data_IF_062498496943
#
_entry.id   IF_062498496943
#
_cell.length_a   1.000
_cell.length_b   1.000
_cell.length_c   1.000
_cell.angle_alpha   90.00
_cell.angle_beta   90.00
_cell.angle_gamma   90.00
#
_symmetry.space_group_name_H-M   'P 1'
#
loop_
_entity.id
_entity.type
_entity.pdbx_description
1 polymer ?
#
# COMPACT_ATOMS: atom_id res chain seq x y z
N UNK A 1 -28.33 47.42 49.93
CA UNK A 1 -28.45 46.75 51.52
C UNK A 1 -29.69 45.00 51.34
N UNK A 2 -29.20 44.63 52.54
CA UNK A 2 -28.63 43.12 52.67
C UNK A 2 -30.16 41.84 52.20
N UNK A 3 -29.76 40.67 52.21
CA UNK A 3 -30.05 39.31 51.94
C UNK A 3 -31.57 39.10 52.81
N UNK A 4 -32.29 38.12 52.45
CA UNK A 4 -32.19 36.50 52.96
C UNK A 4 -33.40 35.98 52.54
N UNK A 5 -33.25 34.39 52.28
CA UNK A 5 -34.62 33.02 52.04
C UNK A 5 -35.30 32.65 53.42
N UNK A 6 -36.23 32.09 52.48
CA UNK A 6 -36.70 30.20 52.97
C UNK A 6 -37.73 29.55 52.29
N UNK A 7 -37.43 28.51 52.56
CA UNK A 7 -38.20 27.36 51.60
C UNK A 7 -39.73 26.41 52.42
N UNK A 8 -40.54 26.14 51.75
CA UNK A 8 -41.39 24.56 52.37
C UNK A 8 -42.53 24.07 51.01
N UNK A 9 -42.37 22.99 51.83
CA UNK A 9 -42.99 21.63 51.20
C UNK A 9 -44.40 20.86 51.26
N UNK A 10 -44.66 20.51 50.52
CA UNK A 10 -46.02 19.77 50.42
C UNK A 10 -46.44 18.13 50.29
N UNK A 11 -47.30 17.82 50.68
CA UNK A 11 -47.30 16.18 50.95
C UNK A 11 -48.78 15.63 50.43
N UNK A 12 -48.55 14.50 49.84
CA UNK A 12 -49.59 14.12 49.00
C UNK A 12 -51.00 13.17 49.71
N UNK A 13 -52.07 13.11 49.01
CA UNK A 13 -53.34 12.04 49.90
C UNK A 13 -54.03 11.23 48.79
N UNK A 14 -53.89 9.94 49.29
CA UNK A 14 -54.77 8.66 48.63
C UNK A 14 -55.75 8.35 49.19
N UNK A 15 -56.72 8.20 47.82
CA UNK A 15 -57.93 7.94 47.89
C UNK A 15 -58.21 6.51 46.96
N UNK A 16 -58.88 5.37 47.52
CA UNK A 16 -59.31 3.85 46.96
C UNK A 16 -60.52 3.69 46.55
N UNK A 17 -60.34 3.70 45.50
CA UNK A 17 -61.56 3.23 44.18
C UNK A 17 -61.44 1.98 44.01
N UNK A 18 -62.53 0.93 44.69
CA UNK A 18 -62.69 -0.63 44.33
C UNK A 18 -63.80 -0.89 43.02
N UNK A 19 -63.20 -0.90 41.94
CA UNK A 19 -63.60 -1.28 40.62
C UNK A 19 -62.47 -2.13 39.72
N UNK A 20 -63.32 -3.52 39.67
CA UNK A 20 -62.40 -4.44 38.54
C UNK A 20 -62.61 -4.19 37.08
N UNK A 21 -61.44 -2.85 37.03
CA UNK A 21 -61.31 -3.19 35.54
C UNK A 21 -60.26 -4.31 34.96
N UNK A 22 -60.73 -4.86 34.62
CA UNK A 22 -60.07 -6.42 33.62
C UNK A 22 -59.18 -5.69 32.71
N UNK A 23 -57.92 -5.14 33.25
CA UNK A 23 -56.90 -4.62 32.09
C UNK A 23 -56.55 -6.00 31.70
N UNK A 24 -56.69 -6.09 30.27
CA UNK A 24 -56.32 -7.12 29.01
C UNK A 24 -55.00 -6.28 29.11
N UNK A 25 -54.20 -7.52 29.84
CA UNK A 25 -52.44 -6.98 29.75
C UNK A 25 -52.52 -8.05 28.46
N UNK A 26 -52.31 -8.02 26.98
CA UNK A 26 -52.34 -8.46 25.78
C UNK A 26 -51.63 -7.65 25.05
N UNK A 27 -51.09 -6.37 24.89
CA UNK A 27 -50.95 -5.92 24.18
C UNK A 27 -49.16 -4.83 24.73
N UNK A 28 -48.44 -5.39 25.12
CA UNK A 28 -46.70 -4.68 25.19
C UNK A 28 -46.75 -3.95 23.95
N UNK A 29 -47.39 -2.84 23.55
CA UNK A 29 -46.32 -2.22 22.14
C UNK A 29 -44.87 -2.60 22.53
N UNK A 30 -44.31 -2.96 21.57
CA UNK A 30 -42.89 -3.24 21.67
C UNK A 30 -43.03 -1.94 21.25
N UNK A 31 -41.83 -1.04 21.57
CA UNK A 31 -41.38 -0.10 20.86
C UNK A 31 -40.28 -0.12 20.28
N UNK A 32 -40.15 -0.81 19.42
CA UNK A 32 -38.70 -0.91 18.64
C UNK A 32 -38.52 0.25 17.92
N UNK A 33 -36.87 0.93 18.66
CA UNK A 33 -36.71 1.97 17.90
C UNK A 33 -36.07 1.29 16.65
N UNK A 34 -35.77 2.98 15.51
CA UNK A 34 -35.31 2.81 14.48
C UNK A 34 -33.75 2.19 14.31
N UNK A 35 -33.64 2.19 12.87
CA UNK A 35 -31.84 0.99 13.11
C UNK A 35 -30.91 2.15 13.63
N UNK A 36 -30.13 1.51 13.95
CA UNK A 36 -28.83 3.19 14.58
C UNK A 36 -28.66 3.46 12.99
N UNK A 37 -28.76 3.10 11.99
CA UNK A 37 -28.47 3.67 10.82
C UNK A 37 -29.63 4.76 10.19
N UNK A 38 -29.96 4.71 10.60
CA UNK A 38 -31.86 5.66 10.43
C UNK A 38 -30.99 6.97 9.85
N UNK A 39 -30.38 7.47 10.13
CA UNK A 39 -29.51 8.88 10.20
C UNK A 39 -27.87 8.88 10.09
N UNK A 40 -27.78 9.57 8.52
CA UNK A 40 -26.30 9.50 7.65
C UNK A 40 -24.87 9.84 9.00
N UNK A 41 -25.78 10.36 9.78
CA UNK A 41 -24.40 10.77 10.90
C UNK A 41 -24.11 9.33 11.23
N UNK A 42 -24.86 8.54 11.72
CA UNK A 42 -24.64 7.01 12.42
C UNK A 42 -24.68 5.45 10.83
N UNK A 43 -24.27 6.37 9.49
CA UNK A 43 -23.84 5.94 8.69
C UNK A 43 -22.94 4.35 8.99
N UNK A 44 -23.81 3.19 8.03
CA UNK A 44 -22.70 1.92 8.82
C UNK A 44 -21.59 1.53 8.05
N UNK A 45 -20.21 1.63 8.40
CA UNK A 45 -18.94 1.45 7.72
C UNK A 45 -19.14 0.51 7.00
N UNK A 46 -18.95 0.41 5.65
CA UNK A 46 -18.22 -0.94 4.72
C UNK A 46 -17.34 -0.87 4.07
N UNK A 47 -16.70 -2.20 4.62
CA UNK A 47 -15.50 -2.31 4.08
C UNK A 47 -15.54 -2.96 2.46
N UNK A 48 -14.63 -2.23 2.26
CA UNK A 48 -14.18 -2.30 0.55
C UNK A 48 -13.74 -4.10 0.56
N UNK A 49 -14.50 -4.82 -0.32
CA UNK A 49 -13.66 -5.71 -0.83
C UNK A 49 -13.13 -5.95 -1.60
N UNK A 50 -12.11 -6.47 -1.91
CA UNK A 50 -10.87 -6.50 -2.93
C UNK A 50 -11.19 -6.61 -4.39
N UNK A 51 -12.62 -7.67 -4.33
CA UNK A 51 -12.52 -7.88 -5.63
C UNK A 51 -14.76 -7.78 -5.47
N UNK A 52 -15.24 -7.44 -6.31
CA UNK A 52 -16.96 -7.24 -6.74
C UNK A 52 -18.00 -8.68 -6.30
N UNK A 53 -16.93 -9.86 -5.72
CA UNK A 53 -18.02 -10.84 -5.25
C UNK A 53 -18.50 -10.56 -3.82
N UNK A 54 -18.85 -9.52 -3.45
CA UNK A 54 -19.46 -9.33 -1.68
C UNK A 54 -18.92 -10.73 -1.07
N UNK A 55 -17.53 -10.83 -0.50
CA UNK A 55 -16.60 -12.00 0.81
C UNK A 55 -17.48 -11.41 2.08
N UNK A 56 -17.53 -9.93 2.07
CA UNK A 56 -17.89 -9.30 3.10
C UNK A 56 -19.08 -8.48 2.95
N UNK A 57 -19.96 -8.41 3.15
CA UNK A 57 -21.37 -8.05 3.61
C UNK A 57 -21.67 -7.27 5.06
N UNK A 58 -22.85 -6.45 4.84
CA UNK A 58 -23.52 -6.03 6.06
C UNK A 58 -24.77 -5.73 6.21
N UNK A 59 -25.83 -6.68 7.07
CA UNK A 59 -26.90 -6.45 6.89
C UNK A 59 -27.68 -4.55 6.96
N UNK A 60 -29.10 -4.78 6.66
CA UNK A 60 -29.66 -3.43 6.58
C UNK A 60 -31.55 -4.12 6.62
N UNK A 61 -31.82 -3.22 7.08
CA UNK A 61 -33.59 -3.28 7.50
C UNK A 61 -34.21 -1.68 7.64
N UNK A 62 -35.22 -1.78 7.07
CA UNK A 62 -36.23 -0.96 6.88
C UNK A 62 -37.11 -0.96 7.98
N UNK A 63 -37.02 -2.16 8.76
CA UNK A 63 -38.28 -2.14 10.17
C UNK A 63 -37.84 -0.44 11.16
N UNK A 64 -39.10 0.48 11.43
CA UNK A 64 -39.00 1.22 11.74
C UNK A 64 -38.17 2.32 11.35
N UNK A 65 -37.22 2.38 10.13
CA UNK A 65 -36.67 3.60 9.55
C UNK A 65 -37.97 4.57 9.36
N UNK A 66 -36.92 5.74 9.34
CA UNK A 66 -37.61 7.23 9.16
C UNK A 66 -37.11 7.76 8.23
N UNK A 67 -37.94 9.04 7.94
CA UNK A 67 -37.27 9.87 6.77
C UNK A 67 -36.51 10.74 7.11
N UNK A 68 -35.20 10.28 6.40
CA UNK A 68 -34.68 11.65 6.86
C UNK A 68 -34.60 12.73 6.55
N UNK A 69 -33.99 13.91 7.14
CA UNK A 69 -34.81 15.36 7.08
C UNK A 69 -33.75 16.35 5.59
N UNK A 70 -33.08 15.18 4.76
CA UNK A 70 -32.46 15.68 3.49
C UNK A 70 -33.77 15.64 2.72
N UNK A 71 -33.84 17.14 2.31
CA UNK A 71 -35.03 17.21 0.99
C UNK A 71 -34.85 16.78 -0.35
N UNK A 72 -34.91 15.52 -0.44
CA UNK A 72 -34.84 14.68 -2.06
C UNK A 72 -35.65 14.01 -2.75
N UNK A 73 -36.99 14.58 -2.45
CA UNK A 73 -38.78 14.03 -2.37
C UNK A 73 -39.02 14.74 -3.82
N UNK A 74 -38.43 15.35 -4.88
CA UNK A 74 -38.52 16.28 -5.99
C UNK A 74 -38.15 17.74 -6.06
N UNK A 75 -37.04 17.98 -6.87
CA UNK A 75 -37.33 19.11 -7.70
C UNK A 75 -35.55 19.17 -8.20
N UNK A 76 -35.25 19.28 -9.47
CA UNK A 76 -34.00 19.99 -9.42
C UNK A 76 -32.46 19.92 -8.91
N UNK A 77 -31.79 18.26 -9.17
CA UNK A 77 -30.41 17.91 -8.90
C UNK A 77 -30.22 16.88 -8.84
N UNK A 78 -29.48 16.78 -10.41
CA UNK A 78 -28.18 15.70 -10.70
C UNK A 78 -29.16 14.43 -11.37
N UNK A 79 -30.49 13.91 -10.73
CA UNK A 79 -31.38 12.58 -10.70
C UNK A 79 -32.62 13.06 -11.54
N UNK A 80 -33.14 13.36 -12.94
CA UNK A 80 -33.91 14.17 -13.31
C UNK A 80 -35.46 13.46 -13.53
N UNK A 81 -35.52 12.14 -12.75
CA UNK A 81 -36.50 11.17 -13.37
C UNK A 81 -37.26 10.19 -12.29
N UNK A 82 -36.99 10.46 -11.20
CA UNK A 82 -37.40 9.24 -10.19
C UNK A 82 -38.34 10.43 -8.91
N UNK A 83 -39.65 10.06 -9.04
CA UNK A 83 -40.36 10.71 -8.21
C UNK A 83 -40.56 9.77 -7.26
N UNK A 84 -39.32 10.03 -6.21
CA UNK A 84 -38.77 9.16 -5.05
C UNK A 84 -39.76 9.62 -3.51
N UNK A 85 -40.34 8.82 -2.92
CA UNK A 85 -40.96 9.06 -1.57
C UNK A 85 -39.84 8.45 -1.09
N UNK A 86 -38.60 8.53 -0.03
CA UNK A 86 -38.08 7.92 0.76
C UNK A 86 -38.91 8.77 2.35
N UNK A 87 -39.96 7.91 2.78
CA UNK A 87 -40.15 7.98 3.68
C UNK A 87 -39.88 6.99 5.03
N UNK A 88 -39.23 6.15 4.63
CA UNK A 88 -38.16 4.92 5.29
C UNK A 88 -36.71 4.66 4.87
N UNK A 89 -35.46 5.51 5.44
CA UNK A 89 -34.52 5.25 4.81
C UNK A 89 -33.51 5.23 5.59
N UNK A 90 -32.13 4.30 5.44
CA UNK A 90 -30.90 4.03 6.10
C UNK A 90 -29.69 4.26 5.68
N UNK A 91 -28.62 4.25 6.01
CA UNK A 91 -27.11 5.16 5.48
C UNK A 91 -26.02 4.03 5.86
N UNK A 92 -25.19 3.82 4.82
CA UNK A 92 -23.90 2.77 4.49
C UNK A 92 -22.97 4.13 4.56
N UNK A 93 -21.84 4.06 4.50
CA UNK A 93 -20.70 4.42 4.02
C UNK A 93 -19.47 3.62 3.85
N UNK A 94 -18.37 4.48 2.75
CA UNK A 94 -17.22 3.89 2.19
C UNK A 94 -16.32 4.76 2.47
N UNK A 95 -15.22 4.20 2.70
CA UNK A 95 -13.96 5.36 2.31
C UNK A 95 -13.31 4.91 0.47
N UNK A 96 -13.25 5.63 -0.58
CA UNK A 96 -13.07 4.66 -1.75
C UNK A 96 -11.32 4.33 -1.67
N UNK A 97 -11.11 3.18 -2.13
CA UNK A 97 -9.76 2.71 -2.32
C UNK A 97 -9.34 2.77 -3.95
N UNK A 98 -10.38 2.90 -4.71
CA UNK A 98 -10.02 3.03 -6.03
C UNK A 98 -10.93 4.40 -7.05
N UNK A 99 -10.78 4.31 -8.28
CA UNK A 99 -11.79 5.11 -9.05
C UNK A 99 -12.83 4.89 -9.47
N UNK A 100 -13.07 3.58 -9.19
CA UNK A 100 -14.11 2.75 -9.81
C UNK A 100 -14.42 1.98 -8.94
N UNK A 101 -16.00 1.28 -8.06
CA UNK A 101 -16.63 0.79 -7.19
C UNK A 101 -17.81 0.60 -7.57
N UNK A 102 -17.88 -0.98 -7.43
CA UNK A 102 -19.46 -1.47 -7.28
C UNK A 102 -20.51 -2.08 -5.55
N UNK A 103 -21.33 -1.29 -5.66
CA UNK A 103 -22.29 -1.75 -4.58
C UNK A 103 -23.00 -2.45 -5.16
N UNK A 104 -23.38 -3.59 -4.48
CA UNK A 104 -24.38 -4.78 -4.83
C UNK A 104 -25.86 -4.68 -3.33
N UNK A 105 -26.67 -4.71 -3.87
CA UNK A 105 -28.22 -5.23 -2.64
C UNK A 105 -28.00 -6.18 -3.28
N UNK A 106 -28.50 -7.26 -2.08
CA UNK A 106 -28.82 -8.50 -1.94
C UNK A 106 -29.75 -9.23 -0.89
N UNK A 107 -30.10 -10.49 -1.09
CA UNK A 107 -30.83 -10.87 0.44
C UNK A 107 -32.04 -10.05 0.46
N UNK A 108 -32.83 -9.63 -0.24
CA UNK A 108 -33.78 -8.76 0.04
C UNK A 108 -35.09 -9.46 -0.08
N UNK A 109 -35.75 -9.24 1.25
CA UNK A 109 -36.57 -9.95 1.69
C UNK A 109 -37.49 -8.97 2.74
N UNK A 110 -39.06 -9.29 2.99
CA UNK A 110 -40.23 -8.33 3.82
C UNK A 110 -41.14 -7.82 2.92
N UNK A 111 -41.63 -6.27 3.12
CA UNK A 111 -42.72 -6.19 2.57
C UNK A 111 -42.89 -5.11 1.30
N UNK A 112 -41.28 -5.36 0.94
CA UNK A 112 -40.57 -4.75 -0.34
C UNK A 112 -39.33 -5.45 -0.65
N UNK A 113 -39.07 -5.70 -2.21
CA UNK A 113 -38.33 -6.55 -2.64
C UNK A 113 -37.45 -5.24 -3.49
N UNK A 114 -38.13 -3.69 -4.07
CA UNK A 114 -37.91 -3.13 -4.50
C UNK A 114 -37.40 -1.69 -4.28
N UNK A 115 -35.89 -1.27 -4.07
CA UNK A 115 -35.23 -0.70 -3.57
C UNK A 115 -34.23 0.42 -3.89
N UNK A 116 -34.61 1.22 -3.32
CA UNK A 116 -33.97 2.79 -4.32
C UNK A 116 -32.68 3.25 -3.64
N UNK A 117 -31.81 4.14 -4.39
CA UNK A 117 -30.44 4.08 -3.71
C UNK A 117 -29.64 5.55 -4.30
N UNK A 118 -28.87 6.65 -3.42
CA UNK A 118 -28.48 7.81 -3.31
C UNK A 118 -26.91 7.45 -3.12
N UNK A 119 -25.93 8.60 -3.76
CA UNK A 119 -24.82 8.30 -3.44
C UNK A 119 -24.74 9.98 -3.48
N UNK A 120 -23.67 10.18 -2.59
CA UNK A 120 -23.44 11.42 -2.21
C UNK A 120 -21.76 11.13 -2.06
N UNK A 121 -21.29 12.23 -2.30
CA UNK A 121 -19.58 12.59 -1.98
C UNK A 121 -19.11 13.37 -0.74
N UNK A 122 -19.22 12.88 0.09
CA UNK A 122 -18.89 13.46 1.48
C UNK A 122 -17.05 14.12 1.89
N UNK A 123 -16.57 14.15 0.85
CA UNK A 123 -15.10 14.33 0.69
C UNK A 123 -14.22 13.86 1.30
N UNK A 124 -12.95 14.13 1.59
CA UNK A 124 -12.02 13.29 2.49
C UNK A 124 -12.29 14.10 3.81
N UNK A 125 -13.35 14.79 4.31
CA UNK A 125 -13.77 15.13 5.41
C UNK A 125 -15.16 14.50 6.20
N UNK A 126 -15.79 13.42 5.22
CA UNK A 126 -16.48 12.67 5.15
C UNK A 126 -17.93 13.55 5.86
N UNK A 127 -17.94 14.31 5.32
CA UNK A 127 -19.45 15.58 5.53
C UNK A 127 -20.72 14.65 4.99
N UNK A 128 -21.44 14.31 6.19
CA UNK A 128 -22.68 13.61 5.78
C UNK A 128 -23.82 14.85 5.33
N UNK A 129 -24.19 14.07 4.33
CA UNK A 129 -25.33 15.13 3.36
C UNK A 129 -26.63 15.79 4.62
N UNK A 130 -26.56 17.01 4.81
CA UNK A 130 -27.68 17.26 5.99
C UNK A 130 -28.59 18.42 5.59
N UNK A 131 -28.83 18.93 4.12
CA UNK A 131 -29.34 19.98 3.32
C UNK A 131 -30.22 19.68 2.19
N UNK A 132 -30.99 20.54 1.98
CA UNK A 132 -31.73 20.26 0.44
C UNK A 132 -30.35 20.67 -0.53
N UNK A 133 -29.34 21.14 -0.56
CA UNK A 133 -28.63 21.53 -1.21
C UNK A 133 -27.32 20.35 -1.92
N UNK A 134 -27.54 19.74 -0.74
CA UNK A 134 -26.87 18.10 -0.79
C UNK A 134 -27.17 17.23 -2.10
N UNK A 135 -26.94 17.31 -3.38
CA UNK A 135 -27.17 16.74 -4.54
C UNK A 135 -26.59 15.33 -4.65
N UNK A 136 -26.88 14.21 -5.04
CA UNK A 136 -26.27 12.74 -5.38
C UNK A 136 -25.22 12.78 -6.61
N UNK A 137 -24.42 12.16 -6.37
CA UNK A 137 -23.80 12.44 -7.45
C UNK A 137 -24.03 11.10 -8.55
N UNK A 138 -24.70 10.57 -7.90
CA UNK A 138 -25.66 9.04 -8.13
C UNK A 138 -26.82 8.61 -8.13
N UNK A 139 -27.77 8.05 -8.76
CA UNK A 139 -29.13 7.81 -8.71
C UNK A 139 -29.48 6.40 -8.76
N UNK A 140 -29.78 5.22 -8.24
CA UNK A 140 -30.10 3.74 -8.37
C UNK A 140 -31.34 3.21 -8.02
N UNK A 141 -32.16 2.43 -8.98
CA UNK A 141 -32.74 2.26 -8.83
C UNK A 141 -32.87 0.32 -8.56
N UNK A 142 -31.98 0.09 -9.53
CA UNK A 142 -31.37 -1.50 -9.82
C UNK A 142 -30.31 -1.34 -8.53
N UNK A 143 -30.50 -2.72 -8.22
CA UNK A 143 -29.77 -3.19 -7.09
C UNK A 143 -28.32 -3.92 -7.13
N UNK A 144 -27.93 -3.22 -8.20
CA UNK A 144 -26.27 -3.24 -8.88
C UNK A 144 -26.05 -1.61 -8.95
N UNK A 145 -25.43 -1.03 -8.34
CA UNK A 145 -24.89 0.01 -8.75
C UNK A 145 -23.31 0.21 -9.44
N UNK A 146 -22.90 0.87 -10.65
CA UNK A 146 -21.31 0.44 -10.86
C UNK A 146 -21.09 2.05 -10.49
N UNK A 147 -20.04 2.92 -9.65
CA UNK A 147 -19.50 4.29 -9.27
C UNK A 147 -18.25 4.13 -10.04
N UNK A 148 -17.80 5.31 -10.72
CA UNK A 148 -17.17 5.65 -11.86
C UNK A 148 -16.85 6.91 -11.16
N UNK A 149 -14.99 7.12 -11.56
CA UNK A 149 -14.39 8.50 -11.61
C UNK A 149 -14.66 8.64 -10.23
N UNK A 150 -14.28 8.49 -9.03
CA UNK A 150 -14.53 8.64 -7.65
C UNK A 150 -13.01 9.25 -7.35
N UNK A 151 -12.89 10.10 -6.33
CA UNK A 151 -11.70 10.22 -5.57
C UNK A 151 -11.09 9.70 -4.85
N UNK A 152 -10.04 8.86 -4.65
CA UNK A 152 -9.69 7.71 -3.64
C UNK A 152 -9.15 9.04 -2.64
N UNK A 153 -9.96 7.79 -1.11
CA UNK A 153 -9.34 8.78 0.14
C UNK A 153 -10.10 9.69 0.89
N UNK A 154 -11.64 9.89 -0.59
CA UNK A 154 -12.84 10.44 -0.51
C UNK A 154 -13.77 9.53 0.60
N UNK A 155 -14.51 10.05 1.56
CA UNK A 155 -15.69 9.36 1.92
C UNK A 155 -16.47 9.51 0.74
N UNK A 156 -17.35 8.25 0.95
CA UNK A 156 -19.22 8.17 0.25
C UNK A 156 -20.09 7.79 0.91
N UNK A 157 -21.44 8.16 0.62
CA UNK A 157 -22.40 7.77 1.23
C UNK A 157 -23.67 7.16 0.60
N UNK A 158 -23.91 5.97 0.88
CA UNK A 158 -25.00 5.45 -0.04
C UNK A 158 -26.57 5.59 0.86
N UNK A 159 -27.39 6.36 0.66
CA UNK A 159 -28.66 5.93 1.24
C UNK A 159 -29.50 5.13 0.19
N UNK A 160 -30.06 3.66 1.27
CA UNK A 160 -31.01 3.10 0.71
C UNK A 160 -32.38 3.13 1.21
N UNK A 161 -33.55 3.26 0.58
CA UNK A 161 -34.69 3.25 1.05
C UNK A 161 -36.38 2.85 -0.10
N UNK A 162 -36.94 2.51 0.31
CA UNK A 162 -38.43 2.37 -0.37
C UNK A 162 -38.73 3.87 -0.96
N UNK A 163 -39.29 3.34 -2.39
CA UNK A 163 -40.25 4.03 -3.30
C UNK A 163 -41.42 4.55 -2.51
N UNK A 164 -42.02 4.76 -1.29
CA UNK A 164 -43.17 4.65 -0.79
C UNK A 164 -43.73 6.21 -0.26
N UNK A 165 -45.11 6.07 0.49
CA UNK A 165 -45.73 6.89 0.85
C UNK A 165 -45.84 6.18 2.53
N UNK A 166 -46.13 4.64 2.18
CA UNK A 166 -46.95 3.33 3.31
C UNK A 166 -46.02 3.29 4.22
N UNK A 167 -46.22 3.45 5.64
CA UNK A 167 -45.15 3.41 6.78
C UNK A 167 -45.38 2.08 7.17
N UNK A 168 -44.58 1.43 7.97
CA UNK A 168 -43.90 0.02 8.14
C UNK A 168 -43.10 -0.93 7.49
N UNK A 169 -42.37 -0.37 6.70
CA UNK A 169 -41.31 -1.45 6.04
C UNK A 169 -41.07 -1.97 6.92
N UNK A 170 -40.69 -3.62 6.48
CA UNK A 170 -39.95 -4.75 7.08
C UNK A 170 -39.49 -5.45 6.58
N UNK A 171 -39.03 -4.46 5.34
CA UNK A 171 -38.24 -5.08 4.16
C UNK A 171 -36.12 -5.09 5.01
N UNK A 172 -35.52 -6.45 4.70
CA UNK A 172 -34.14 -6.57 4.83
C UNK A 172 -33.47 -6.95 3.75
N UNK A 173 -32.34 -6.69 4.00
CA UNK A 173 -31.22 -7.15 2.76
C UNK A 173 -29.72 -6.85 3.39
N UNK A 174 -28.99 -7.41 2.23
CA UNK A 174 -27.40 -7.28 2.81
C UNK A 174 -26.93 -6.67 1.72
N UNK A 175 -26.09 -5.55 2.08
CA UNK A 175 -24.85 -4.30 1.40
C UNK A 175 -23.47 -5.09 1.47
N UNK A 176 -23.03 -5.11 0.23
CA UNK A 176 -21.72 -4.75 0.00
C UNK A 176 -21.06 -4.13 -1.10
N UNK A 177 -19.71 -3.51 -0.96
CA UNK A 177 -19.10 -2.90 -1.66
C UNK A 177 -17.96 -3.39 -2.10
N UNK A 178 -17.75 -3.22 -3.26
CA UNK A 178 -15.81 -3.82 -3.57
C UNK A 178 -15.36 -2.82 -4.77
N UNK A 179 -14.44 -2.99 -5.27
CA UNK A 179 -13.22 -2.29 -5.89
C UNK A 179 -12.63 -2.87 -6.65
N UNK A 180 -12.41 -2.97 -7.96
CA UNK A 180 -11.06 -3.52 -9.16
C UNK A 180 -10.13 -3.79 -7.87
N UNK A 181 -9.00 -4.66 -7.70
CA UNK A 181 -7.73 -4.87 -6.89
C UNK A 181 -7.05 -3.32 -7.51
N UNK A 182 -6.56 -3.28 -6.66
CA UNK A 182 -5.28 -1.93 -6.80
C UNK A 182 -4.23 -2.31 -7.65
N UNK A 183 -4.21 -2.14 -8.67
CA UNK A 183 -2.85 -2.70 -9.73
C UNK A 183 -1.51 -1.56 -8.66
N UNK A 184 -0.20 -2.29 -8.33
CA UNK A 184 0.82 -1.69 -7.70
C UNK A 184 1.34 -0.39 -8.41
N UNK A 185 1.72 0.53 -8.05
CA UNK A 185 2.21 1.46 -8.79
C UNK A 185 3.55 1.42 -9.73
N UNK A 186 4.29 0.46 -9.20
CA UNK A 186 5.19 -0.26 -10.17
C UNK A 186 5.40 -1.66 -10.49
N UNK A 187 3.82 -1.70 -10.98
CA UNK A 187 3.33 -2.68 -12.05
C UNK A 187 4.10 -2.84 -13.32
N UNK A 188 4.65 -1.77 -13.87
CA UNK A 188 5.83 -1.67 -15.04
C UNK A 188 6.75 -1.10 -14.70
N UNK A 189 7.84 -1.80 -15.50
CA UNK A 189 9.21 -1.30 -15.31
C UNK A 189 9.72 0.17 -15.29
N UNK A 190 8.95 0.82 -16.35
CA UNK A 190 8.82 2.23 -16.58
C UNK A 190 8.87 3.05 -15.08
N UNK A 191 7.84 2.69 -14.43
CA UNK A 191 7.30 3.04 -13.03
C UNK A 191 8.14 2.29 -11.98
N UNK A 192 8.80 1.74 -11.93
CA UNK A 192 10.13 0.75 -11.34
C UNK A 192 10.50 1.96 -10.07
N UNK A 193 10.19 1.10 -9.12
CA UNK A 193 10.39 1.63 -7.87
C UNK A 193 11.45 2.15 -7.34
N UNK A 194 12.30 3.35 -7.29
CA UNK A 194 13.67 3.51 -7.21
C UNK A 194 13.90 3.13 -5.82
N UNK A 195 15.24 2.35 -5.37
CA UNK A 195 15.58 2.22 -4.08
C UNK A 195 16.38 3.20 -3.93
N UNK A 196 16.36 3.72 -3.25
CA UNK A 196 16.94 5.55 -2.39
C UNK A 196 18.44 5.04 -1.74
N UNK A 197 18.19 3.92 -1.14
CA UNK A 197 18.95 3.37 -0.15
C UNK A 197 19.35 1.81 0.43
N UNK A 198 20.90 1.80 0.76
CA UNK A 198 21.04 0.30 1.45
C UNK A 198 21.54 0.62 2.20
N UNK A 199 21.03 -0.61 3.56
CA UNK A 199 20.39 -1.56 3.55
C UNK A 199 19.06 -1.20 3.08
N UNK A 200 18.36 -2.29 2.16
CA UNK A 200 16.62 -1.88 1.82
C UNK A 200 16.02 -3.41 2.43
N UNK A 201 14.93 -3.09 3.23
CA UNK A 201 14.35 -4.50 3.49
C UNK A 201 12.31 -3.78 4.04
N UNK A 202 11.68 -4.25 2.96
CA UNK A 202 10.41 -3.91 3.20
C UNK A 202 9.29 -4.76 2.45
N UNK A 203 8.24 -4.88 3.26
CA UNK A 203 7.17 -6.15 2.98
C UNK A 203 6.63 -4.91 1.42
N UNK A 204 6.70 -5.61 0.24
CA UNK A 204 5.78 -5.18 -0.49
C UNK A 204 4.22 -6.70 -1.24
N UNK A 205 3.83 -5.76 -1.61
CA UNK A 205 2.34 -6.75 -2.12
C UNK A 205 2.26 -6.40 -3.74
N UNK A 206 2.07 -7.57 -4.30
CA UNK A 206 2.45 -7.50 -5.77
C UNK A 206 0.90 -8.72 -6.32
N UNK A 207 -0.03 -8.68 -5.57
CA UNK A 207 -0.89 -9.41 -5.38
C UNK A 207 -2.20 -9.28 -6.08
N UNK A 208 -2.19 -7.79 -6.94
CA UNK A 208 -2.96 -7.44 -7.85
C UNK A 208 -1.86 -7.17 -9.54
N UNK A 209 -0.49 -7.32 -9.34
CA UNK A 209 0.40 -6.88 -10.24
C UNK A 209 -0.45 -7.77 -11.52
N UNK A 210 -0.12 -7.24 -12.46
CA UNK A 210 -0.51 -7.43 -14.17
C UNK A 210 0.69 -8.17 -14.97
N UNK A 211 0.41 -8.74 -15.94
CA UNK A 211 1.32 -8.82 -17.17
C UNK A 211 1.94 -8.14 -17.58
N UNK A 212 1.03 -6.79 -17.48
CA UNK A 212 1.54 -5.38 -18.66
C UNK A 212 1.79 -5.79 -19.83
N UNK A 213 3.25 -5.74 -20.17
CA UNK A 213 3.45 -5.52 -22.22
C UNK A 213 3.33 -7.01 -22.25
N UNK A 214 3.90 -8.05 -21.53
CA UNK A 214 3.66 -9.46 -21.71
C UNK A 214 5.06 -10.29 -20.68
N UNK A 215 5.50 -11.22 -21.35
CA UNK A 215 6.88 -11.84 -20.46
C UNK A 215 8.17 -11.17 -21.11
N UNK A 216 9.01 -11.33 -19.98
CA UNK A 216 9.98 -10.71 -20.29
C UNK A 216 10.96 -12.00 -20.71
N UNK A 217 11.59 -12.28 -22.01
CA UNK A 217 12.57 -13.27 -21.96
C UNK A 217 13.55 -12.86 -22.57
N UNK A 218 14.26 -11.92 -21.60
CA UNK A 218 15.89 -11.95 -22.25
C UNK A 218 16.61 -12.66 -21.95
N UNK A 219 17.96 -12.65 -23.25
CA UNK A 219 18.69 -13.86 -23.02
C UNK A 219 19.71 -14.03 -21.95
N UNK A 220 19.55 -15.18 -21.14
CA UNK A 220 20.35 -15.51 -20.07
C UNK A 220 19.60 -15.29 -18.63
N UNK A 221 18.60 -14.68 -18.79
CA UNK A 221 17.70 -15.05 -17.72
C UNK A 221 16.85 -16.18 -17.99
N UNK A 222 15.68 -16.63 -16.54
CA UNK A 222 14.55 -17.13 -16.59
C UNK A 222 13.52 -16.42 -17.58
N UNK A 223 12.66 -16.89 -18.22
CA UNK A 223 11.36 -16.07 -18.72
C UNK A 223 10.48 -15.92 -17.16
N UNK A 224 10.24 -14.71 -17.19
CA UNK A 224 9.17 -14.54 -16.10
C UNK A 224 8.19 -13.17 -16.67
N UNK A 225 7.05 -13.28 -15.73
CA UNK A 225 5.63 -12.59 -16.25
C UNK A 225 6.51 -10.93 -15.83
N UNK A 226 5.78 -9.84 -16.20
CA UNK A 226 5.49 -8.85 -16.06
C UNK A 226 5.85 -7.92 -14.53
N UNK A 227 4.81 -9.17 -13.22
CA UNK A 227 5.35 -8.87 -12.07
C UNK A 227 5.71 -7.30 -11.53
N UNK A 228 5.90 -7.31 -10.59
CA UNK A 228 6.76 -5.85 -9.77
C UNK A 228 8.09 -5.09 -9.81
N UNK A 229 8.22 -3.85 -10.32
CA UNK A 229 9.19 -3.23 -11.04
C UNK A 229 10.35 -2.85 -9.88
N UNK A 230 11.76 -2.85 -9.46
CA UNK A 230 12.09 -1.89 -8.85
C UNK A 230 13.23 -1.71 -9.64
N UNK A 231 14.02 -0.42 -9.28
CA UNK A 231 15.32 -0.14 -9.93
C UNK A 231 16.36 0.31 -8.71
N UNK A 232 17.68 0.31 -9.14
CA UNK A 232 19.07 0.81 -8.31
C UNK A 232 20.08 0.95 -9.23
N UNK A 233 20.43 2.02 -8.32
CA UNK A 233 22.16 2.63 -9.28
C UNK A 233 22.97 1.49 -8.18
N UNK A 234 23.86 1.07 -9.44
CA UNK A 234 25.08 0.27 -8.97
C UNK A 234 26.37 1.21 -8.26
N UNK A 235 26.26 0.81 -7.18
CA UNK A 235 27.73 1.26 -6.35
C UNK A 235 29.33 0.97 -6.62
N UNK A 236 29.31 0.04 -7.88
CA UNK A 236 30.53 -1.16 -7.93
C UNK A 236 31.04 -2.03 -6.80
N UNK A 237 29.88 -2.02 -5.95
CA UNK A 237 30.11 -2.98 -5.30
C UNK A 237 29.53 -4.58 -5.52
N UNK A 238 29.22 -5.45 -4.60
CA UNK A 238 28.90 -6.91 -5.19
C UNK A 238 27.03 -6.48 -4.10
N UNK A 239 26.38 -6.57 -4.75
CA UNK A 239 24.67 -6.19 -4.45
C UNK A 239 24.38 -7.86 -4.11
N UNK A 240 23.41 -7.82 -3.39
CA UNK A 240 22.85 -8.95 -2.69
C UNK A 240 21.03 -8.81 -2.71
N UNK A 241 20.21 -9.45 -3.27
CA UNK A 241 19.45 -9.18 -3.16
C UNK A 241 18.37 -10.59 -2.41
N UNK A 242 17.66 -10.48 -1.71
CA UNK A 242 16.94 -11.80 -1.94
C UNK A 242 15.43 -11.78 -1.10
N UNK A 243 14.48 -12.10 -1.78
CA UNK A 243 12.70 -11.69 -1.65
C UNK A 243 12.14 -13.00 -1.42
N UNK A 244 11.45 -12.65 -0.27
CA UNK A 244 11.07 -13.89 0.61
C UNK A 244 8.90 -13.73 0.33
N UNK A 245 9.29 -15.24 -0.01
CA UNK A 245 7.54 -15.03 -0.81
C UNK A 245 6.25 -15.43 0.43
N UNK A 246 5.12 -14.88 0.50
CA UNK A 246 4.34 -15.26 1.86
C UNK A 246 3.93 -16.94 1.35
N UNK A 247 3.37 -17.36 0.45
CA UNK A 247 2.66 -18.68 -0.70
C UNK A 247 2.39 -18.28 -2.08
N UNK A 248 3.33 -17.75 -2.53
CA UNK A 248 3.56 -17.99 -4.05
C UNK A 248 5.13 -18.15 -4.46
N UNK A 249 4.75 -18.81 -6.07
CA UNK A 249 6.05 -18.70 -6.79
C UNK A 249 7.09 -17.65 -6.94
N UNK A 250 7.43 -17.16 -6.00
CA UNK A 250 8.39 -16.24 -6.75
C UNK A 250 9.52 -16.39 -7.27
N UNK A 251 10.02 -15.15 -8.31
CA UNK A 251 11.46 -15.39 -8.78
C UNK A 251 12.21 -13.91 -8.92
N UNK A 252 13.05 -14.32 -9.08
CA UNK A 252 14.24 -12.63 -9.26
C UNK A 252 14.43 -12.57 -10.39
N UNK A 253 14.51 -11.58 -11.09
CA UNK A 253 16.07 -11.04 -12.46
C UNK A 253 16.06 -9.81 -12.21
N UNK A 254 17.37 -9.56 -12.66
CA UNK A 254 18.08 -8.50 -12.79
C UNK A 254 18.65 -8.36 -14.17
N UNK A 255 17.96 -6.87 -14.30
CA UNK A 255 18.65 -6.70 -15.85
C UNK A 255 19.02 -5.49 -15.94
N UNK A 256 19.85 -5.18 -17.03
CA UNK A 256 20.24 -3.51 -17.45
C UNK A 256 19.62 -3.06 -18.77
N UNK A 257 20.19 -1.95 -19.18
CA UNK A 257 19.20 -0.99 -20.66
C UNK A 257 17.93 -0.51 -19.79
N UNK A 258 16.75 -0.72 -21.21
CA UNK A 258 16.34 0.17 -21.03
C UNK A 258 14.64 -1.02 -21.34
N UNK A 259 13.28 -0.57 -20.69
CA UNK A 259 11.86 -1.70 -20.41
C UNK A 259 11.92 -1.79 -22.01
N UNK A 260 11.86 -3.40 -22.58
CA UNK A 260 11.25 -4.00 -23.67
C UNK A 260 12.79 -4.36 -24.18
N UNK A 261 14.10 -3.79 -23.86
CA UNK A 261 15.25 -3.90 -24.35
C UNK A 261 16.00 -4.37 -23.42
N UNK A 262 16.23 -5.20 -22.12
CA UNK A 262 16.67 -5.45 -21.32
C UNK A 262 17.82 -6.61 -21.55
N UNK A 263 18.86 -6.21 -21.17
CA UNK A 263 20.05 -7.69 -20.91
C UNK A 263 20.21 -8.03 -19.31
N UNK A 264 19.98 -9.20 -19.88
CA UNK A 264 20.25 -10.41 -18.28
C UNK A 264 21.31 -9.98 -17.81
N UNK A 265 20.99 -9.37 -16.25
CA UNK A 265 22.59 -9.30 -15.24
C UNK A 265 22.42 -10.90 -14.72
N UNK A 266 21.39 -11.31 -14.11
CA UNK A 266 21.65 -12.47 -13.13
C UNK A 266 19.97 -12.71 -12.74
N UNK A 267 19.80 -14.03 -12.29
CA UNK A 267 18.44 -14.22 -11.68
C UNK A 267 18.64 -15.59 -10.83
N UNK A 268 17.36 -15.49 -9.83
CA UNK A 268 17.62 -16.36 -8.96
C UNK A 268 15.55 -17.49 -9.06
N UNK A 269 15.49 -18.71 -9.18
CA UNK A 269 14.13 -19.61 -8.91
C UNK A 269 14.47 -20.58 -8.36
N UNK A 270 14.44 -21.20 -7.10
CA UNK A 270 14.02 -22.51 -6.56
C UNK A 270 12.97 -23.48 -7.22
N UNK A 271 12.19 -22.85 -7.23
CA UNK A 271 11.04 -23.48 -8.47
C UNK A 271 10.07 -23.89 -7.56
N UNK A 272 9.63 -23.62 -6.41
CA UNK A 272 8.77 -23.84 -5.28
C UNK A 272 8.36 -22.81 -4.92
N UNK A 273 6.92 -22.94 -4.36
CA UNK A 273 5.81 -22.23 -3.47
C UNK A 273 6.99 -21.78 -2.15
N UNK A 274 6.65 -20.14 -1.68
CA UNK A 274 6.75 -20.15 -0.47
C UNK A 274 8.53 -20.20 -0.27
N UNK A 275 9.55 -20.50 -1.52
CA UNK A 275 10.65 -20.39 -1.35
C UNK A 275 11.26 -19.54 -1.07
N UNK A 276 12.15 -19.00 -0.30
CA UNK A 276 12.79 -17.53 -0.44
C UNK A 276 13.96 -17.54 -1.77
N UNK A 277 13.94 -16.59 -2.58
CA UNK A 277 14.79 -15.87 -3.38
C UNK A 277 16.12 -15.62 -3.25
N UNK A 278 17.02 -15.75 -3.84
CA UNK A 278 18.02 -14.68 -3.55
C UNK A 278 19.48 -15.07 -4.68
N UNK A 279 19.76 -13.82 -5.00
CA UNK A 279 20.73 -13.69 -5.95
C UNK A 279 21.94 -12.40 -5.70
N UNK A 280 22.73 -12.48 -6.41
CA UNK A 280 24.17 -11.50 -5.94
C UNK A 280 25.12 -11.43 -7.53
N UNK A 281 25.34 -10.22 -7.53
CA UNK A 281 25.99 -9.64 -8.83
C UNK A 281 26.66 -8.56 -8.45
N UNK A 282 27.47 -8.82 -9.29
CA UNK A 282 28.89 -7.75 -9.25
C UNK A 282 28.20 -6.45 -10.00
N UNK A 283 28.04 -5.04 -9.30
CA UNK A 283 27.50 -3.47 -9.72
C UNK A 283 28.63 -3.07 -10.52
N UNK A 284 28.47 -2.11 -11.75
CA UNK A 284 29.30 -1.05 -11.75
C UNK A 284 28.68 -0.02 -11.15
N UNK A 285 29.66 1.09 -10.49
CA UNK A 285 29.10 2.15 -10.33
C UNK A 285 28.39 3.33 -11.36
N UNK A 286 27.35 3.80 -10.61
CA UNK A 286 26.15 4.36 -11.40
C UNK A 286 25.56 4.00 -12.70
N UNK A 287 25.48 2.51 -13.18
CA UNK A 287 24.70 1.66 -14.15
C UNK A 287 23.47 1.87 -13.34
N UNK A 288 22.53 1.66 -14.00
CA UNK A 288 21.06 1.48 -13.37
C UNK A 288 20.73 -0.20 -13.58
N UNK A 289 20.20 -1.02 -12.14
CA UNK A 289 20.09 -1.98 -12.58
C UNK A 289 18.04 -2.14 -12.00
N UNK A 290 17.68 -3.25 -13.37
CA UNK A 290 16.10 -3.02 -12.95
C UNK A 290 15.77 -4.51 -12.33
N UNK A 291 14.87 -4.61 -11.85
CA UNK A 291 15.05 -5.96 -10.53
C UNK A 291 13.31 -5.75 -10.91
N UNK A 292 13.06 -7.23 -11.37
CA UNK A 292 11.83 -8.01 -11.46
C UNK A 292 11.90 -8.86 -10.19
N UNK A 293 10.60 -8.71 -9.58
CA UNK A 293 10.01 -9.95 -8.61
C UNK A 293 8.44 -10.69 -9.33
N UNK A 294 8.73 -11.60 -9.41
CA UNK A 294 7.35 -12.30 -10.61
C UNK A 294 7.80 -13.56 -10.41
N UNK A 295 6.30 -13.69 -10.91
CA UNK A 295 6.16 -15.28 -11.08
C UNK A 295 6.91 -16.06 -12.37
N UNK A 296 7.75 -16.94 -12.32
CA UNK A 296 8.90 -17.51 -13.28
C UNK A 296 8.03 -18.45 -14.18
N UNK A 297 7.25 -17.58 -15.43
CA UNK A 297 6.83 -18.05 -16.84
C UNK A 297 7.03 -17.19 -17.63
N UNK A 298 7.26 -17.54 -18.53
CA UNK A 298 7.23 -17.03 -20.41
C UNK A 298 6.44 -17.21 -20.81
N UNK A 299 5.20 -17.99 -20.65
CA UNK A 299 3.87 -18.24 -21.48
C UNK A 299 2.43 -18.04 -20.78
N UNK A 300 3.03 -18.67 -19.04
CA UNK A 300 1.49 -18.30 -18.31
C UNK A 300 1.62 -16.95 -17.58
N UNK A 301 0.36 -16.21 -17.17
CA UNK A 301 0.51 -15.40 -16.30
C UNK A 301 -0.28 -15.91 -14.75
N UNK A 302 0.87 -16.16 -13.79
CA UNK A 302 0.34 -16.98 -12.52
C UNK A 302 0.09 -15.62 -11.79
N UNK A 303 -0.50 -16.07 -10.84
CA UNK A 303 -0.58 -14.76 -9.65
C UNK A 303 0.19 -14.70 -9.06
N UNK A 304 0.76 -13.46 -8.42
CA UNK A 304 1.92 -13.23 -7.35
C UNK A 304 1.51 -13.24 -6.06
N UNK A 305 1.34 -12.45 -5.32
CA UNK A 305 1.37 -12.22 -3.52
C UNK A 305 1.96 -11.81 -3.27
N UNK A 306 2.43 -10.95 -1.74
CA UNK A 306 3.02 -10.71 -0.49
C UNK A 306 4.32 -11.21 -0.67
N UNK A 307 5.24 -10.12 -0.19
CA UNK A 307 6.48 -10.89 0.23
C UNK A 307 7.49 -9.78 0.37
N UNK A 308 8.51 -9.80 1.31
CA UNK A 308 9.38 -9.09 2.01
C UNK A 308 10.69 -9.07 0.37
N UNK A 309 11.36 -8.11 0.16
CA UNK A 309 12.23 -7.71 -0.27
C UNK A 309 13.53 -7.11 0.57
N UNK A 310 14.64 -7.42 0.77
CA UNK A 310 15.45 -6.83 0.97
C UNK A 310 17.01 -6.96 0.09
N UNK A 311 17.59 -5.68 -0.33
CA UNK A 311 18.62 -5.72 -0.87
C UNK A 311 20.13 -4.95 0.24
N UNK A 312 21.00 -5.46 -0.07
CA UNK A 312 22.40 -4.80 0.51
C UNK A 312 23.41 -4.81 -0.47
N UNK A 313 24.67 -4.28 -0.20
CA UNK A 313 25.68 -4.27 -0.93
C UNK A 313 27.16 -4.38 -0.02
N UNK A 314 27.87 -5.25 -0.64
CA UNK A 314 29.54 -4.72 0.32
C UNK A 314 30.20 -4.44 -0.94
N UNK A 315 30.13 -2.76 -0.62
CA UNK A 315 31.14 -1.84 -1.04
C UNK A 315 32.42 -2.31 -1.02
N UNK A 316 33.56 -2.61 -2.38
CA UNK A 316 34.87 -2.40 -1.85
C UNK A 316 34.93 -0.65 -1.36
N UNK A 317 34.04 -0.18 -0.35
CA UNK A 317 33.91 1.35 0.25
C UNK A 317 34.98 1.94 1.42
N UNK A 318 35.67 2.77 0.83
CA UNK A 318 36.01 3.73 1.91
C UNK A 318 35.73 4.17 2.86
N UNK A 319 34.32 3.77 2.91
CA UNK A 319 33.55 4.54 4.40
C UNK A 319 34.04 3.43 5.69
N UNK A 320 34.13 1.66 5.22
CA UNK A 320 34.20 0.97 6.40
C UNK A 320 35.71 1.40 7.32
N UNK A 321 36.79 1.95 6.22
CA UNK A 321 38.21 2.25 6.63
C UNK A 321 38.37 3.76 7.23
N UNK A 322 37.51 5.11 6.87
CA UNK A 322 37.34 6.01 6.65
C UNK A 322 36.85 6.26 8.79
N UNK A 323 36.08 4.95 8.94
CA UNK A 323 35.35 5.53 10.43
C UNK A 323 36.42 5.14 11.35
N UNK A 324 37.68 4.51 10.74
CA UNK A 324 38.72 3.65 11.16
C UNK A 324 39.92 5.26 11.14
N UNK A 325 39.36 6.37 11.06
CA UNK A 325 40.57 7.44 10.74
C UNK A 325 41.32 7.23 9.67
N UNK A 326 40.91 6.55 8.78
CA UNK A 326 42.20 6.20 7.65
C UNK A 326 42.18 7.28 7.04
N UNK A 327 43.38 7.86 6.15
CA UNK A 327 43.94 8.50 5.00
C UNK A 327 45.37 8.27 4.10
N UNK A 328 45.31 8.77 3.22
CA UNK A 328 46.09 9.02 2.32
C UNK A 328 47.08 9.98 1.94
N UNK A 329 48.32 10.07 1.45
CA UNK A 329 48.41 11.08 0.68
C UNK A 329 50.03 11.19 0.42
N UNK A 330 50.72 11.70 -0.90
CA UNK A 330 49.88 12.71 -1.97
C UNK A 330 49.25 11.66 -2.68
N UNK A 331 47.99 12.50 -3.13
CA UNK A 331 47.32 12.55 -4.55
C UNK A 331 46.99 12.75 -5.57
N UNK A 332 47.55 13.53 -6.72
CA UNK A 332 48.24 12.28 -7.72
C UNK A 332 49.71 11.95 -6.46
N UNK A 333 50.13 10.76 -6.68
CA UNK A 333 51.35 10.41 -6.26
C UNK A 333 52.52 10.35 -7.09
N UNK A 334 53.24 10.65 -6.52
CA UNK A 334 54.71 10.14 -7.82
C UNK A 334 55.52 9.04 -7.26
N UNK A 335 56.22 9.15 -6.01
CA UNK A 335 56.82 7.39 -5.58
C UNK A 335 56.64 7.03 -4.54
N UNK A 336 56.33 7.19 -3.56
CA UNK A 336 55.93 7.00 -2.72
C UNK A 336 54.62 7.58 -2.24
N UNK A 337 53.33 6.79 -1.65
CA UNK A 337 52.17 6.95 -1.18
C UNK A 337 52.21 6.64 0.13
N UNK A 338 51.61 7.55 1.34
CA UNK A 338 51.90 7.50 2.80
C UNK A 338 50.25 6.88 2.78
N UNK A 339 50.34 6.43 4.21
CA UNK A 339 49.10 5.73 4.58
C UNK A 339 48.89 5.99 6.09
N UNK A 340 47.55 6.31 6.78
CA UNK A 340 47.71 6.74 8.54
C UNK A 340 45.80 6.07 8.49
N UNK A 341 46.23 5.36 9.83
CA UNK A 341 44.55 5.21 10.35
C UNK A 341 44.89 5.36 11.47
N UNK A 342 43.52 5.21 12.75
CA UNK A 342 43.67 4.85 13.89
C UNK A 342 44.11 3.42 14.44
N UNK A 343 43.62 2.77 13.62
CA UNK A 343 43.87 0.77 13.42
C UNK A 343 44.74 0.41 13.05
N UNK A 344 45.07 -0.38 13.05
CA UNK A 344 46.55 -1.49 12.78
C UNK A 344 45.83 -1.27 11.09
N UNK A 345 46.86 -1.35 10.24
CA UNK A 345 46.79 -1.16 8.56
C UNK A 345 47.27 -2.59 8.95
N UNK A 346 46.57 -3.65 7.80
CA UNK A 346 47.27 -5.05 8.14
C UNK A 346 47.79 -5.41 6.55
N UNK A 347 47.37 -4.96 5.70
CA UNK A 347 46.99 -5.33 4.48
C UNK A 347 47.35 -4.36 3.51
N UNK A 348 48.14 -4.19 2.65
CA UNK A 348 47.63 -2.64 1.23
C UNK A 348 47.76 -3.73 0.33
N UNK A 349 47.09 -3.66 -0.92
CA UNK A 349 47.65 -4.56 -1.78
C UNK A 349 46.94 -3.27 -3.04
N UNK A 350 48.17 -3.02 -4.15
CA UNK A 350 48.12 -2.67 -5.33
C UNK A 350 47.81 -3.04 -6.70
N UNK A 351 46.73 -2.56 -7.47
CA UNK A 351 45.92 -3.04 -8.43
C UNK A 351 46.00 -2.20 -9.84
N UNK A 352 46.39 -2.87 -10.98
CA UNK A 352 46.33 -1.77 -12.10
C UNK A 352 44.69 -1.53 -12.24
N UNK A 353 44.19 -1.19 -13.70
CA UNK A 353 43.15 -0.45 -13.89
C UNK A 353 42.50 -1.95 -14.45
N UNK A 354 42.89 -3.22 -14.79
CA UNK A 354 42.17 -4.57 -15.25
C UNK A 354 42.42 -5.29 -14.12
N UNK A 355 42.34 -4.69 -12.83
CA UNK A 355 42.34 -5.67 -11.37
C UNK A 355 43.20 -6.43 -11.82
N UNK A 356 44.61 -6.91 -12.15
CA UNK A 356 46.01 -7.34 -11.68
C UNK A 356 46.46 -6.75 -10.47
N UNK A 357 46.92 -7.71 -9.61
CA UNK A 357 47.48 -7.22 -8.67
C UNK A 357 49.15 -6.85 -9.17
N UNK A 358 49.57 -5.97 -8.48
CA UNK A 358 50.57 -5.42 -8.96
C UNK A 358 51.91 -5.66 -7.50
N UNK A 359 51.71 -5.47 -6.50
CA UNK A 359 51.92 -5.66 -5.22
C UNK A 359 51.15 -5.88 -3.94
N UNK A 360 51.56 -6.19 -3.27
CA UNK A 360 50.87 -7.00 -1.73
C UNK A 360 52.06 -6.73 -0.47
N UNK A 361 51.54 -5.77 0.52
CA UNK A 361 52.45 -5.82 1.78
C UNK A 361 51.43 -6.24 2.49
N UNK A 362 52.06 -6.96 3.41
CA UNK A 362 51.71 -7.23 4.73
C UNK A 362 52.42 -6.51 6.19
N UNK A 363 51.61 -6.00 7.30
CA UNK A 363 52.28 -5.35 8.06
C UNK A 363 50.87 -5.21 8.96
N UNK A 364 51.67 -4.63 10.13
CA UNK A 364 51.24 -4.24 11.34
C UNK A 364 51.35 -3.18 12.06
N UNK A 365 50.82 -1.78 11.53
CA UNK A 365 51.01 -0.73 11.97
C UNK A 365 49.92 0.12 11.30
N UNK A 366 49.87 1.37 12.02
CA UNK A 366 48.99 2.53 12.12
C UNK A 366 49.57 3.69 10.76
N UNK A 367 50.97 3.02 9.91
CA UNK A 367 51.35 4.28 9.52
C UNK A 367 51.80 2.70 8.34
N UNK A 368 51.53 3.64 6.92
CA UNK A 368 51.89 3.02 5.98
C UNK A 368 52.41 3.52 4.84
N UNK A 369 53.95 2.84 4.36
CA UNK A 369 54.15 3.38 2.90
C UNK A 369 54.23 2.23 2.05
N UNK A 370 53.60 2.76 0.65
CA UNK A 370 53.35 1.77 0.03
C UNK A 370 54.54 2.98 -1.86
N UNK A 371 55.78 2.35 -1.60
CA UNK A 371 56.27 2.59 -3.20
C UNK A 371 55.66 1.99 -4.39
N UNK A 372 55.52 2.84 -5.28
CA UNK A 372 54.95 3.16 -6.73
C UNK A 372 56.46 3.37 -7.64
N UNK A 373 57.41 3.22 -7.23
CA UNK A 373 58.56 3.81 -8.14
C UNK A 373 58.72 2.64 -9.44
N UNK A 374 59.07 2.78 -10.40
CA UNK A 374 59.18 2.21 -11.83
C UNK A 374 57.85 1.64 -11.61
N UNK A 375 56.60 2.19 -11.44
CA UNK A 375 55.29 2.05 -12.16
C UNK A 375 55.23 3.29 -12.94
N UNK A 376 54.37 2.95 -14.72
CA UNK A 376 53.84 4.07 -15.20
C UNK A 376 53.08 5.06 -14.74
N UNK A 377 53.35 6.42 -15.33
CA UNK A 377 51.99 7.53 -15.11
C UNK A 377 50.41 6.70 -14.92
N UNK A 378 49.76 6.84 -14.41
CA UNK A 378 48.44 6.05 -14.72
C UNK A 378 47.27 6.24 -13.23
N UNK A 379 46.14 5.69 -13.61
CA UNK A 379 45.32 5.12 -12.23
C UNK A 379 45.83 3.98 -11.99
N UNK A 380 45.75 3.67 -10.45
CA UNK A 380 45.67 2.54 -9.63
C UNK A 380 45.25 2.41 -8.57
N UNK A 381 44.27 1.44 -8.20
CA UNK A 381 43.65 0.88 -7.07
C UNK A 381 44.22 0.39 -5.90
N UNK A 382 44.40 0.85 -4.79
CA UNK A 382 44.76 1.07 -3.98
C UNK A 382 43.71 -0.02 -2.71
N UNK A 383 43.83 -1.02 -2.59
CA UNK A 383 42.84 -2.18 -1.24
C UNK A 383 43.49 -2.15 0.26
N UNK A 384 42.94 -1.47 1.40
CA UNK A 384 43.60 -1.40 2.39
C UNK A 384 43.09 -2.17 3.62
N UNK A 385 43.56 -3.13 4.36
CA UNK A 385 42.88 -3.85 5.69
C UNK A 385 43.40 -2.92 6.94
N UNK A 386 42.46 -2.64 7.11
CA UNK A 386 42.31 -1.86 8.60
C UNK A 386 41.66 -1.99 9.73
N UNK A 387 42.13 -2.67 10.93
CA UNK A 387 41.01 -3.24 12.12
C UNK A 387 40.49 -4.34 11.59
N UNK A 388 40.68 -5.57 10.80
CA UNK A 388 39.93 -5.79 10.13
C UNK A 388 39.11 -5.57 8.90
N UNK A 389 38.53 -4.31 8.95
CA UNK A 389 38.13 -3.65 7.84
C UNK A 389 38.64 -3.61 5.94
N UNK A 390 37.87 -3.57 4.84
CA UNK A 390 38.23 -3.49 3.99
C UNK A 390 38.27 -2.57 3.34
N UNK A 391 38.63 -1.58 2.90
CA UNK A 391 38.17 -0.57 1.95
C UNK A 391 39.21 -0.60 0.94
N UNK A 392 39.03 0.10 -0.68
CA UNK A 392 39.38 0.11 -1.50
C UNK A 392 39.45 1.62 -2.52
N UNK A 393 40.21 2.31 -3.07
CA UNK A 393 40.65 3.83 -3.07
C UNK A 393 41.62 3.51 -4.31
N UNK A 394 40.97 5.00 -5.25
CA UNK A 394 41.72 5.54 -6.22
C UNK A 394 42.88 6.24 -6.25
N UNK A 395 44.11 6.16 -6.94
CA UNK A 395 45.33 6.81 -6.83
C UNK A 395 45.62 7.40 -8.50
N UNK A 396 46.70 8.51 -8.31
CA UNK A 396 47.06 8.81 -9.76
C UNK A 396 48.67 8.97 -9.07
N UNK A 397 49.05 7.84 -10.40
CA UNK A 397 50.45 7.87 -10.21
C UNK A 397 50.93 9.16 -11.46
N UNK A 398 51.65 10.18 -10.87
CA UNK A 398 52.62 10.66 -12.14
C UNK A 398 54.00 10.27 -12.79
#
# INVERSE_FOLDING_TARGET
MNRKTTYGFLIAFFFVFTGLVQANVNEIENIIAPPINDNCANATTLTVNPNYLCGTVSSGTLVDATASSIVSDGLGGSCPSVVSKANDDVWFKFVAVNTSHRVKISNIAGSTTDLYSNIYNGGVSGNCPATATDTPIYCSDPNIINLNSLTVGNTYFIRIYSNSTATGATTTFDVCIGSASIVPTNDDCSNALSIGSLPHNVNYDATSATNNAGFITATGCIAMNDGVWYKIIGDGGIISITADPDSWNLAIAIYTGTCGTFSCVDDSNGGAIGVTEGVTFSSTLGTTYYINIAYPSGTVNGSEGTFDLAITSSTLSIDKILAKGFSYYPNPVDKVLKMRANENIQQISLYSVLGKEIKRVHQNDIQAELSLDQLPAGTYFVKAMVGGSIGTFKILKK
#
